data_IF_026110392715
#
_entry.id   IF_026110392715
#
_cell.length_a   1.000
_cell.length_b   1.000
_cell.length_c   1.000
_cell.angle_alpha   90.00
_cell.angle_beta   90.00
_cell.angle_gamma   90.00
#
_symmetry.space_group_name_H-M   'P 1'
#
loop_
_entity.id
_entity.type
_entity.pdbx_description
1 polymer ?
#
# COMPACT_ATOMS: atom_id res chain seq x y z
N UNK A 1 44.76 23.89 -7.99
CA UNK A 1 44.15 24.37 -6.46
C UNK A 1 42.69 24.43 -6.16
N UNK A 2 41.84 25.32 -6.58
CA UNK A 2 40.81 25.95 -6.42
C UNK A 2 39.80 24.56 -6.98
N UNK A 3 40.20 24.05 -8.10
CA UNK A 3 39.19 23.08 -8.37
C UNK A 3 39.21 21.55 -7.36
N UNK A 4 40.35 21.63 -6.77
CA UNK A 4 40.70 20.37 -5.58
C UNK A 4 39.99 20.61 -4.48
N UNK A 5 39.93 21.95 -3.90
CA UNK A 5 39.38 22.09 -3.13
C UNK A 5 37.66 22.36 -3.24
N UNK A 6 37.19 22.31 -4.29
CA UNK A 6 35.76 22.26 -4.56
C UNK A 6 35.43 20.99 -4.85
N UNK A 7 36.33 19.99 -5.66
CA UNK A 7 35.86 18.72 -5.14
C UNK A 7 35.87 18.09 -3.83
N UNK A 8 36.94 18.58 -2.82
CA UNK A 8 36.82 18.08 -1.67
C UNK A 8 35.87 18.91 -0.99
N UNK A 9 35.02 20.09 -1.63
CA UNK A 9 34.27 20.45 -0.11
C UNK A 9 32.92 19.74 -0.71
N UNK A 10 32.51 19.45 -2.12
CA UNK A 10 31.07 18.55 -2.49
C UNK A 10 31.53 17.14 -1.92
N UNK A 11 32.55 16.30 -2.03
CA UNK A 11 32.92 15.41 -1.34
C UNK A 11 32.33 15.32 0.52
N UNK A 12 32.99 16.34 0.74
CA UNK A 12 32.36 16.31 2.81
C UNK A 12 30.39 16.97 2.57
N UNK A 13 30.16 17.51 1.53
CA UNK A 13 29.11 17.94 1.51
C UNK A 13 27.33 16.57 1.27
N UNK A 14 28.41 15.30 0.80
CA UNK A 14 27.86 14.16 0.33
C UNK A 14 27.77 12.89 1.47
N UNK A 15 28.69 13.28 2.08
CA UNK A 15 28.41 12.75 3.63
C UNK A 15 27.26 12.39 4.07
N UNK A 16 26.31 13.22 4.69
CA UNK A 16 25.25 13.13 5.24
C UNK A 16 23.83 12.11 4.46
N UNK A 17 23.97 12.28 3.17
CA UNK A 17 23.31 11.09 2.93
C UNK A 17 23.55 9.30 2.77
N UNK A 18 24.65 9.30 3.40
CA UNK A 18 25.15 7.30 3.61
C UNK A 18 24.91 7.50 4.84
N UNK A 19 24.28 8.38 5.89
CA UNK A 19 24.06 7.65 7.43
C UNK A 19 22.47 7.98 7.28
N UNK A 20 21.49 7.32 6.74
CA UNK A 20 19.75 7.49 7.13
C UNK A 20 19.71 6.44 7.33
N UNK A 21 19.85 5.60 8.77
CA UNK A 21 19.60 4.21 9.06
C UNK A 21 18.37 5.16 9.30
N UNK A 22 17.24 4.61 7.85
CA UNK A 22 15.76 4.06 8.03
C UNK A 22 15.27 2.95 8.94
N UNK A 23 15.53 3.03 9.80
CA UNK A 23 15.01 1.58 11.00
C UNK A 23 13.81 1.85 11.69
N UNK A 24 12.73 1.33 10.85
CA UNK A 24 11.68 0.77 11.37
C UNK A 24 11.66 0.13 13.32
N UNK A 25 11.60 1.58 14.25
CA UNK A 25 12.02 1.10 15.22
C UNK A 25 11.04 0.39 15.99
N UNK A 26 10.08 0.35 15.79
CA UNK A 26 8.94 0.20 16.44
C UNK A 26 7.36 -0.10 15.32
N UNK A 27 6.42 -1.46 15.21
CA UNK A 27 6.19 -1.99 14.97
C UNK A 27 4.99 -2.76 15.53
N UNK A 28 3.89 -2.82 15.37
CA UNK A 28 2.60 -3.89 15.94
C UNK A 28 1.66 -4.43 15.13
N UNK A 29 1.50 -5.58 14.72
CA UNK A 29 0.35 -6.66 13.93
C UNK A 29 -0.98 -6.58 14.51
N UNK A 30 -1.63 -5.69 14.76
CA UNK A 30 -2.57 -5.42 15.31
C UNK A 30 -3.64 -6.42 14.76
N UNK A 31 -3.66 -7.69 14.98
CA UNK A 31 -4.96 -8.50 14.33
C UNK A 31 -6.21 -7.92 15.00
N UNK A 32 -6.77 -7.14 14.10
CA UNK A 32 -8.14 -7.73 14.74
C UNK A 32 -9.29 -7.85 13.57
N UNK A 33 -10.43 -8.30 14.39
CA UNK A 33 -11.35 -8.81 13.61
C UNK A 33 -11.65 -10.11 13.34
N UNK A 34 -12.53 -10.79 13.89
CA UNK A 34 -13.05 -12.40 13.42
C UNK A 34 -13.89 -12.02 12.78
N UNK A 35 -13.38 -12.92 11.13
CA UNK A 35 -13.92 -13.48 9.99
C UNK A 35 -14.80 -14.91 10.45
N UNK A 36 -16.45 -14.94 10.88
CA UNK A 36 -16.54 -16.25 11.15
C UNK A 36 -17.54 -16.59 9.68
N UNK A 37 -17.40 -17.89 8.93
CA UNK A 37 -17.54 -18.30 7.80
C UNK A 37 -18.64 -19.40 7.98
N UNK A 38 -19.42 -19.65 8.09
CA UNK A 38 -20.52 -20.54 8.15
C UNK A 38 -21.12 -21.59 6.73
N UNK A 39 -20.82 -23.15 7.00
CA UNK A 39 -21.61 -23.53 6.01
C UNK A 39 -21.41 -24.95 6.20
N UNK A 40 -23.00 -25.23 6.66
CA UNK A 40 -23.27 -26.39 7.20
C UNK A 40 -22.77 -26.84 8.41
N UNK A 41 -22.32 -27.57 8.79
CA UNK A 41 -21.88 -28.31 10.34
C UNK A 41 -20.27 -27.65 10.49
N UNK A 42 -19.85 -27.03 9.83
CA UNK A 42 -18.69 -26.47 9.53
C UNK A 42 -18.74 -25.00 9.59
N UNK A 43 -17.63 -24.05 10.95
CA UNK A 43 -17.23 -22.83 11.03
C UNK A 43 -15.68 -22.80 10.81
N UNK A 44 -15.54 -21.82 9.97
CA UNK A 44 -14.42 -21.28 9.57
C UNK A 44 -13.83 -19.99 10.25
N UNK A 45 -13.00 -20.35 11.23
CA UNK A 45 -12.76 -18.70 11.97
C UNK A 45 -11.24 -18.25 11.28
N UNK A 46 -11.61 -16.92 10.91
CA UNK A 46 -9.81 -16.12 10.46
C UNK A 46 -9.84 -15.04 11.24
N UNK A 47 -8.74 -14.68 10.74
CA UNK A 47 -8.48 -12.92 11.33
C UNK A 47 -7.92 -12.20 10.25
N UNK A 48 -8.46 -11.01 9.72
CA UNK A 48 -7.90 -10.08 8.43
C UNK A 48 -6.89 -9.13 9.57
N UNK A 49 -6.09 -8.60 9.07
CA UNK A 49 -5.76 -7.52 9.45
C UNK A 49 -6.52 -6.52 9.38
N UNK A 50 -6.95 -5.42 10.73
CA UNK A 50 -7.60 -4.47 10.79
C UNK A 50 -6.38 -3.66 10.37
N UNK A 51 -6.54 -2.45 9.14
CA UNK A 51 -5.35 -1.25 9.01
C UNK A 51 -5.59 -0.04 10.11
N UNK A 52 -5.08 0.18 10.97
CA UNK A 52 -4.94 1.19 11.71
C UNK A 52 -4.92 2.27 11.48
N UNK A 53 -4.40 3.03 10.18
CA UNK A 53 -4.43 4.38 10.15
C UNK A 53 -5.24 4.71 9.17
N UNK A 54 -6.72 4.72 9.62
CA UNK A 54 -7.94 5.12 9.13
C UNK A 54 -7.59 6.64 8.09
N UNK A 55 -8.33 6.75 6.56
CA UNK A 55 -8.69 8.44 6.03
C UNK A 55 -9.20 9.43 7.71
N UNK A 56 -10.19 8.37 8.37
CA UNK A 56 -10.63 9.71 9.49
C UNK A 56 -9.12 9.77 10.47
N UNK A 57 -8.26 8.76 10.65
CA UNK A 57 -7.52 8.83 12.15
C UNK A 57 -5.92 8.68 11.21
N UNK A 58 -5.32 9.28 10.30
CA UNK A 58 -4.23 8.69 9.39
C UNK A 58 -3.35 8.86 10.59
N UNK A 59 -2.50 8.36 10.30
CA UNK A 59 -0.95 8.26 10.97
C UNK A 59 -0.16 9.65 10.30
N UNK A 60 0.53 10.41 11.12
CA UNK A 60 1.30 11.66 10.72
C UNK A 60 2.96 11.80 11.27
N UNK A 61 3.87 11.88 10.40
CA UNK A 61 4.96 12.31 11.47
C UNK A 61 5.94 13.08 10.10
N UNK A 62 6.44 14.59 10.68
CA UNK A 62 7.15 15.46 10.35
C UNK A 62 6.56 15.71 8.99
N UNK A 63 6.98 15.97 7.49
CA UNK A 63 6.28 16.11 6.20
C UNK A 63 5.19 15.29 6.02
N UNK A 64 5.19 13.37 6.49
CA UNK A 64 4.72 12.50 5.88
C UNK A 64 3.31 12.26 6.72
N UNK A 65 2.09 11.61 5.46
CA UNK A 65 1.18 11.27 5.99
C UNK A 65 0.79 9.86 5.61
N UNK A 66 0.18 8.81 6.27
CA UNK A 66 0.09 7.39 6.03
C UNK A 66 -1.58 6.96 6.00
N UNK A 67 -2.10 6.73 4.99
CA UNK A 67 -3.70 5.73 5.51
C UNK A 67 -2.97 4.51 4.90
N UNK A 68 -3.87 3.47 5.81
CA UNK A 68 -4.14 2.29 5.44
C UNK A 68 -5.90 1.86 4.53
N UNK A 69 -5.70 1.10 3.69
CA UNK A 69 -6.99 0.71 3.31
C UNK A 69 -6.54 -0.16 1.95
N UNK A 70 -7.60 -0.46 1.01
CA UNK A 70 -6.96 -1.52 0.00
C UNK A 70 -6.40 -0.21 -1.44
N UNK A 71 -6.02 -0.21 -2.05
CA UNK A 71 -5.52 0.29 -3.31
C UNK A 71 -6.71 1.15 -4.11
N UNK A 72 -7.98 1.26 -3.76
CA UNK A 72 -8.73 1.88 -4.07
C UNK A 72 -8.76 3.04 -4.91
N UNK A 73 -8.50 4.16 -4.94
CA UNK A 73 -8.17 4.98 -5.98
C UNK A 73 -6.91 4.71 -6.94
N UNK A 74 -6.25 3.80 -7.03
CA UNK A 74 -5.31 3.82 -8.52
C UNK A 74 -6.18 2.60 -8.61
N UNK A 75 -6.63 1.90 -8.48
CA UNK A 75 -7.63 0.62 -8.82
C UNK A 75 -8.74 0.95 -9.81
N UNK A 76 -9.38 1.66 -9.06
CA UNK A 76 -10.48 2.61 -9.75
C UNK A 76 -10.87 2.86 -11.29
N UNK A 77 -9.35 3.24 -11.62
CA UNK A 77 -9.12 4.04 -12.82
C UNK A 77 -8.55 2.97 -13.77
N UNK A 78 -7.84 2.03 -13.20
CA UNK A 78 -7.35 1.47 -13.28
C UNK A 78 -8.24 -0.16 -13.78
N UNK A 79 -9.30 -0.35 -13.37
CA UNK A 79 -10.13 -1.55 -13.19
C UNK A 79 -10.72 -2.42 -14.84
N UNK A 80 -11.27 -0.92 -15.38
CA UNK A 80 -11.24 -1.27 -17.07
C UNK A 80 -10.11 -1.81 -17.82
N UNK A 81 -9.02 -1.09 -17.43
CA UNK A 81 -7.50 -2.25 -18.10
C UNK A 81 -7.64 -3.33 -17.56
N UNK A 82 -7.12 -3.30 -16.41
CA UNK A 82 -6.50 -4.75 -15.69
C UNK A 82 -7.66 -5.85 -15.64
N UNK A 83 -8.97 -5.38 -16.08
CA UNK A 83 -9.86 -6.30 -16.91
C UNK A 83 -9.88 -6.99 -18.26
N UNK A 84 -9.22 -6.00 -18.92
CA UNK A 84 -9.63 -6.15 -20.30
C UNK A 84 -9.76 -7.45 -21.05
N UNK A 85 -8.37 -7.61 -20.37
CA UNK A 85 -7.60 -8.65 -21.55
C UNK A 85 -8.48 -10.62 -21.28
N UNK A 86 -9.48 -10.78 -20.16
CA UNK A 86 -10.17 -12.28 -20.33
C UNK A 86 -11.31 -11.61 -19.13
N UNK A 87 -12.06 -11.36 -18.45
CA UNK A 87 -13.17 -10.83 -17.04
C UNK A 87 -14.50 -10.41 -17.91
N UNK A 88 -14.38 -9.65 -18.83
CA UNK A 88 -15.67 -9.10 -19.72
C UNK A 88 -16.61 -10.15 -20.28
N UNK A 89 -17.61 -10.54 -20.08
CA UNK A 89 -18.54 -11.25 -20.39
C UNK A 89 -18.62 -11.24 -22.06
N UNK A 90 -18.24 -11.90 -22.38
CA UNK A 90 -18.96 -11.39 -24.02
C UNK A 90 -20.78 -11.56 -23.73
N UNK A 91 -21.26 -10.60 -24.27
CA UNK A 91 -22.26 -9.82 -24.25
C UNK A 91 -22.52 -10.52 -25.45
N UNK A 92 -23.61 -11.64 -24.86
CA UNK A 92 -24.34 -12.73 -25.67
C UNK A 92 -25.24 -11.70 -26.41
N UNK A 93 -24.93 -12.43 -28.00
CA UNK A 93 -25.73 -12.09 -28.95
C UNK A 93 -27.48 -12.25 -28.36
N UNK A 94 -28.06 -11.26 -28.78
CA UNK A 94 -29.78 -11.32 -28.85
C UNK A 94 -30.55 -13.02 -29.34
N UNK A 95 -30.55 -13.33 -28.10
CA UNK A 95 -31.91 -14.69 -28.63
C UNK A 95 -33.23 -13.88 -29.34
N UNK A 96 -33.27 -13.69 -30.13
CA UNK A 96 -34.86 -13.41 -30.75
C UNK A 96 -35.63 -14.49 -30.25
N UNK A 97 -37.43 -14.46 -30.17
CA UNK A 97 -37.97 -15.33 -29.86
C UNK A 97 -38.20 -16.64 -30.98
#
# INVERSE_FOLDING_TARGET
MKKLALLLLLAVLAAPAIAQDYEITRWTIASGGTMESTGDDWTLKGTIGQWEATEARELSGGQWRLTGGFWADVLQALADFIFSDRFEGSSGSTESP
#
